data_IF_407057073103
#
_entry.id   IF_407057073103
#
_cell.length_a   1.000
_cell.length_b   1.000
_cell.length_c   1.000
_cell.angle_alpha   90.00
_cell.angle_beta   90.00
_cell.angle_gamma   90.00
#
_symmetry.space_group_name_H-M   'P 1'
#
loop_
_entity.id
_entity.type
_entity.pdbx_description
1 polymer ?
#
# COMPACT_ATOMS: atom_id res chain seq x y z
N UNK A 1 -32.39 28.55 -15.41
CA UNK A 1 -30.84 28.31 -15.48
C UNK A 1 -29.82 27.05 -15.10
N UNK A 2 -29.82 25.82 -16.13
CA UNK A 2 -29.78 24.93 -15.45
C UNK A 2 -27.87 24.89 -15.07
N UNK A 3 -27.98 24.37 -13.58
CA UNK A 3 -26.53 23.12 -13.31
C UNK A 3 -26.48 22.33 -12.90
N UNK A 4 -26.75 21.21 -14.09
CA UNK A 4 -26.62 19.54 -13.52
C UNK A 4 -25.09 19.14 -14.36
N UNK A 5 -24.08 19.85 -14.05
CA UNK A 5 -23.13 19.14 -14.02
C UNK A 5 -21.94 18.11 -13.56
N UNK A 6 -21.70 17.29 -13.68
CA UNK A 6 -20.74 16.38 -13.67
C UNK A 6 -20.07 15.86 -12.53
N UNK A 7 -20.78 15.58 -11.27
CA UNK A 7 -19.98 14.89 -10.12
C UNK A 7 -20.04 12.85 -10.09
N UNK A 8 -21.05 12.59 -11.03
CA UNK A 8 -21.45 10.88 -10.77
C UNK A 8 -20.53 10.16 -11.62
N UNK A 9 -19.69 10.62 -12.78
CA UNK A 9 -19.43 9.23 -13.86
C UNK A 9 -17.88 8.98 -13.58
N UNK A 10 -17.18 9.76 -12.60
CA UNK A 10 -15.79 9.96 -12.16
C UNK A 10 -15.40 8.56 -11.28
N UNK A 11 -16.82 8.77 -10.06
CA UNK A 11 -17.05 7.82 -8.90
C UNK A 11 -17.34 6.48 -8.87
N UNK A 12 -18.33 6.18 -10.28
CA UNK A 12 -18.93 5.06 -10.34
C UNK A 12 -17.28 4.23 -10.85
N UNK A 13 -16.82 4.53 -12.11
CA UNK A 13 -15.73 4.03 -12.37
C UNK A 13 -14.80 3.76 -11.60
N UNK A 14 -14.40 4.42 -10.36
CA UNK A 14 -13.26 4.37 -9.63
C UNK A 14 -13.96 3.24 -9.05
N UNK A 15 -14.74 3.10 -8.63
CA UNK A 15 -15.33 2.03 -7.65
C UNK A 15 -15.41 0.39 -8.42
N UNK A 16 -15.59 0.38 -9.53
CA UNK A 16 -15.58 -0.47 -10.22
C UNK A 16 -14.33 -1.17 -10.58
N UNK A 17 -13.10 -0.29 -10.63
CA UNK A 17 -11.79 -0.29 -10.77
C UNK A 17 -11.61 -1.16 -9.60
N UNK A 18 -11.72 -0.45 -8.65
CA UNK A 18 -11.50 -0.60 -7.30
C UNK A 18 -11.79 -2.02 -6.74
N UNK A 19 -13.01 -2.47 -6.95
CA UNK A 19 -13.49 -3.71 -6.92
C UNK A 19 -12.45 -4.96 -7.53
N UNK A 20 -12.56 -4.42 -8.85
CA UNK A 20 -11.82 -5.75 -9.90
C UNK A 20 -9.90 -5.66 -8.81
N UNK A 21 -9.30 -4.39 -8.66
CA UNK A 21 -8.19 -4.13 -8.29
C UNK A 21 -8.35 -5.54 -6.87
N UNK A 22 -9.19 -5.63 -5.94
CA UNK A 22 -9.45 -6.34 -5.09
C UNK A 22 -9.07 -7.48 -5.16
N UNK A 23 -10.24 -8.27 -6.52
CA UNK A 23 -10.06 -9.35 -6.53
C UNK A 23 -8.87 -10.03 -7.21
N UNK A 24 -8.35 -9.17 -8.36
CA UNK A 24 -6.95 -9.91 -8.79
C UNK A 24 -5.77 -9.69 -7.73
N UNK A 25 -5.66 -8.74 -7.15
CA UNK A 25 -4.46 -8.69 -5.76
C UNK A 25 -4.61 -8.83 -4.06
N UNK A 26 -6.26 -9.31 -3.68
CA UNK A 26 -6.20 -9.26 -2.44
C UNK A 26 -6.89 -7.98 -1.44
N UNK A 27 -6.47 -7.81 -0.69
CA UNK A 27 -7.50 -7.01 0.22
C UNK A 27 -6.46 -5.82 -0.10
N UNK A 28 -6.78 -4.60 -0.56
CA UNK A 28 -5.78 -3.41 -0.98
C UNK A 28 -6.30 -2.58 0.08
N UNK A 29 -5.90 -1.52 0.34
CA UNK A 29 -5.99 0.01 0.92
C UNK A 29 -5.84 1.04 0.25
N UNK A 30 -6.43 1.87 0.33
CA UNK A 30 -6.02 3.66 -0.12
C UNK A 30 -4.77 3.80 0.58
N UNK A 31 -3.99 4.65 0.21
CA UNK A 31 -2.99 5.55 0.39
C UNK A 31 -3.40 7.08 0.89
N UNK A 32 -2.62 7.71 1.26
CA UNK A 32 -2.55 9.47 1.25
C UNK A 32 -2.51 9.92 -0.01
N UNK A 33 -1.90 8.84 -1.14
CA UNK A 33 -1.71 9.49 -2.57
C UNK A 33 -3.02 8.87 -3.21
N UNK A 34 -3.62 9.49 -4.22
CA UNK A 34 -5.09 9.04 -4.68
C UNK A 34 -4.70 7.98 -5.92
N UNK A 35 -3.70 7.72 -6.33
CA UNK A 35 -2.64 7.04 -7.55
C UNK A 35 -2.29 5.72 -7.27
N UNK A 36 -2.27 5.68 -5.51
CA UNK A 36 -1.56 4.24 -5.14
C UNK A 36 -2.62 3.59 -3.91
N UNK A 37 -2.57 2.09 -4.30
CA UNK A 37 -2.44 1.50 -3.19
C UNK A 37 -1.86 0.67 -2.56
N UNK A 38 -2.22 0.01 -1.18
CA UNK A 38 -1.15 -0.92 -1.07
C UNK A 38 -2.43 -2.35 -0.17
N UNK A 39 -1.25 -3.25 -0.25
CA UNK A 39 -2.46 -4.34 0.68
C UNK A 39 -2.53 -4.10 2.16
N UNK A 40 -3.45 -4.20 2.48
CA UNK A 40 -4.18 -3.66 3.85
C UNK A 40 -2.63 -5.00 5.34
N UNK A 41 -2.21 -4.47 5.66
CA UNK A 41 -1.21 -4.47 7.18
C UNK A 41 -2.05 -5.37 8.10
N UNK A 42 -1.43 -6.17 8.78
CA UNK A 42 -2.57 -6.38 10.25
C UNK A 42 -1.97 -5.42 11.25
N UNK A 43 -3.17 -5.03 11.98
CA UNK A 43 -2.71 -3.57 13.07
C UNK A 43 -2.03 -4.31 14.35
N UNK A 44 -1.61 -5.39 14.24
CA UNK A 44 -0.78 -5.93 15.06
C UNK A 44 -0.18 -7.23 14.80
N UNK A 45 1.43 -7.42 14.38
CA UNK A 45 1.99 -8.02 14.38
C UNK A 45 3.45 -8.62 14.95
N UNK A 46 3.89 -9.51 15.50
CA UNK A 46 4.89 -9.81 15.63
C UNK A 46 6.13 -9.38 14.53
N UNK A 47 6.73 -9.13 15.64
CA UNK A 47 8.26 -8.87 14.67
C UNK A 47 9.20 -9.71 14.35
N UNK A 48 9.64 -9.59 12.91
CA UNK A 48 10.61 -10.41 12.13
C UNK A 48 9.77 -11.55 11.42
N UNK A 49 8.53 -11.04 12.00
CA UNK A 49 7.34 -13.01 11.34
C UNK A 49 7.14 -12.26 10.21
N UNK A 50 7.10 -13.14 9.19
CA UNK A 50 6.50 -12.84 8.09
C UNK A 50 5.11 -12.37 7.68
N UNK A 51 4.54 -11.70 6.97
CA UNK A 51 3.53 -11.58 7.35
C UNK A 51 2.58 -12.47 6.57
N UNK A 52 1.06 -12.27 6.63
CA UNK A 52 -0.15 -12.96 6.55
C UNK A 52 -0.27 -13.37 4.63
N UNK A 53 -0.06 -11.92 4.24
CA UNK A 53 -0.22 -11.49 2.98
C UNK A 53 1.36 -11.17 2.14
N UNK A 54 1.56 -11.09 0.97
CA UNK A 54 2.51 -10.56 0.65
C UNK A 54 2.29 -9.11 0.36
N UNK A 55 3.26 -8.46 0.65
CA UNK A 55 2.80 -6.91 0.73
C UNK A 55 2.92 -6.02 -0.76
N UNK A 56 2.34 -5.50 -1.67
CA UNK A 56 2.41 -5.11 -2.61
C UNK A 56 1.92 -3.78 -3.00
N UNK A 57 2.40 -2.85 -3.58
CA UNK A 57 2.17 -1.86 -3.93
C UNK A 57 1.53 -1.39 -5.24
N UNK A 58 0.30 -0.79 -5.81
CA UNK A 58 -0.50 -1.12 -6.72
C UNK A 58 -0.83 0.38 -7.40
N UNK A 59 -0.38 0.60 -8.53
CA UNK A 59 -0.35 2.08 -9.31
C UNK A 59 -1.59 2.45 -9.93
N UNK A 60 -2.30 3.41 -9.77
CA UNK A 60 -3.64 3.48 -10.77
C UNK A 60 -2.97 4.26 -12.16
N UNK A 61 -2.06 5.02 -12.11
CA UNK A 61 -1.59 5.93 -12.71
C UNK A 61 -0.39 4.74 -13.45
N UNK A 62 -0.09 5.27 -14.80
CA UNK A 62 1.19 4.13 -15.32
C UNK A 62 2.58 4.89 -14.84
N UNK A 63 3.44 3.47 -14.54
CA UNK A 63 4.85 3.84 -13.95
C UNK A 63 5.84 2.33 -14.55
N UNK A 64 6.59 3.08 -15.36
CA UNK A 64 7.58 2.41 -15.49
C UNK A 64 8.29 1.18 -14.75
N UNK A 65 8.16 0.20 -15.51
CA UNK A 65 8.87 -1.56 -15.56
C UNK A 65 9.89 -1.12 -15.36
N UNK A 66 10.12 -1.65 -14.07
CA UNK A 66 12.08 -1.16 -13.60
C UNK A 66 11.76 -0.59 -11.75
N UNK A 67 11.19 0.56 -11.97
CA UNK A 67 11.10 1.43 -11.12
C UNK A 67 11.05 0.73 -9.82
N UNK A 68 12.06 1.37 -9.19
CA UNK A 68 12.27 0.51 -7.46
C UNK A 68 11.32 1.59 -6.16
N UNK A 69 10.58 0.41 -5.58
CA UNK A 69 9.56 1.20 -4.87
C UNK A 69 10.42 0.46 -3.37
N UNK A 70 10.24 1.46 -1.99
CA UNK A 70 11.40 1.24 -1.33
C UNK A 70 10.27 1.72 -0.19
N UNK A 71 9.75 0.73 1.12
CA UNK A 71 8.49 1.07 2.06
C UNK A 71 9.73 1.60 3.17
N UNK A 72 9.66 2.56 4.11
CA UNK A 72 9.85 3.29 5.60
C UNK A 72 8.94 2.90 6.26
N UNK A 73 9.16 2.61 7.72
CA UNK A 73 8.09 2.74 8.51
C UNK A 73 9.02 3.60 9.76
N UNK A 74 8.21 4.45 10.38
CA UNK A 74 8.33 5.15 11.50
C UNK A 74 7.36 5.49 12.66
N UNK A 75 7.50 6.51 13.56
CA UNK A 75 6.72 7.33 14.57
C UNK A 75 7.72 7.73 15.25
N UNK A 76 7.44 8.68 16.29
CA UNK A 76 7.72 9.26 17.48
C UNK A 76 8.78 8.45 18.53
N UNK A 77 8.69 7.46 18.50
CA UNK A 77 9.64 6.77 19.26
C UNK A 77 10.24 6.11 18.32
N UNK A 78 10.26 5.47 17.25
CA UNK A 78 11.20 5.04 16.16
C UNK A 78 11.14 5.44 14.79
N UNK A 79 12.01 6.30 14.76
CA UNK A 79 11.88 7.62 13.72
C UNK A 79 12.44 6.83 12.20
N UNK A 80 12.92 5.59 12.33
CA UNK A 80 13.21 4.92 10.87
C UNK A 80 13.14 3.09 11.17
N UNK A 81 12.39 2.37 11.61
CA UNK A 81 12.46 1.55 11.94
C UNK A 81 12.97 0.69 11.14
N UNK A 82 13.67 -0.90 11.77
CA UNK A 82 14.36 -1.67 10.92
C UNK A 82 13.49 -2.48 9.88
N UNK A 83 13.64 -2.84 8.56
CA UNK A 83 12.57 -3.92 7.73
C UNK A 83 13.69 -4.89 7.43
N UNK A 84 13.14 -5.65 6.87
CA UNK A 84 13.65 -6.83 5.87
C UNK A 84 12.52 -6.79 4.50
N UNK A 85 13.38 -6.69 3.66
CA UNK A 85 12.80 -7.14 2.46
C UNK A 85 11.83 -5.76 1.77
N UNK A 86 12.59 -4.53 2.50
CA UNK A 86 11.91 -3.44 1.95
C UNK A 86 11.69 -2.70 0.96
N UNK A 87 12.46 -3.14 -0.57
CA UNK A 87 12.22 -3.05 -1.94
C UNK A 87 11.61 -4.09 -2.71
N UNK A 88 11.12 -3.51 -3.68
CA UNK A 88 10.44 -4.12 -5.10
C UNK A 88 11.04 -3.11 -6.14
N UNK A 89 10.60 -4.36 -7.01
CA UNK A 89 10.30 -3.51 -8.52
C UNK A 89 8.70 -3.77 -9.36
N UNK A 90 8.64 -2.17 -9.40
CA UNK A 90 7.27 -1.89 -10.33
C UNK A 90 7.56 -2.99 -11.43
N UNK A 91 6.17 -3.74 -11.82
CA UNK A 91 5.75 -4.77 -12.87
C UNK A 91 4.53 -4.38 -12.94
N UNK A 92 4.25 -4.10 -14.47
CA UNK A 92 2.53 -4.26 -14.83
C UNK A 92 2.52 -3.03 -13.78
N UNK A 93 2.17 -2.34 -13.03
CA UNK A 93 1.69 -1.29 -11.87
C UNK A 93 1.86 -2.22 -10.97
N UNK A 94 2.18 -3.13 -10.58
CA UNK A 94 2.15 -3.84 -9.31
C UNK A 94 3.99 -4.34 -8.66
N UNK A 95 4.74 -3.69 -7.24
CA UNK A 95 5.83 -3.76 -7.21
C UNK A 95 4.99 -5.04 -5.42
N UNK A 96 5.57 -6.37 -6.32
CA UNK A 96 5.59 -7.46 -5.43
C UNK A 96 6.98 -7.08 -4.24
N UNK A 97 6.60 -6.94 -2.78
CA UNK A 97 7.31 -7.39 -2.09
C UNK A 97 7.69 -9.16 -1.70
N UNK A 98 8.57 -9.57 -1.94
CA UNK A 98 9.32 -10.74 -1.47
C UNK A 98 9.69 -10.99 0.00
N UNK A 99 8.51 -11.19 0.90
CA UNK A 99 8.66 -11.26 2.25
C UNK A 99 9.00 -10.36 3.44
N UNK A 100 8.24 -9.09 3.20
CA UNK A 100 8.52 -7.84 4.26
C UNK A 100 8.28 -8.37 5.06
N UNK A 101 9.79 -7.74 6.02
CA UNK A 101 9.24 -8.20 7.41
C UNK A 101 9.68 -6.74 8.58
N UNK A 102 8.67 -6.53 9.42
CA UNK A 102 8.69 -5.47 10.42
C UNK A 102 10.12 -5.99 11.45
N UNK A 103 11.32 -5.41 11.79
CA UNK A 103 11.91 -5.88 12.55
C UNK A 103 11.94 -5.44 13.77
N UNK A 104 11.69 -3.91 13.64
CA UNK A 104 12.16 -2.55 14.29
C UNK A 104 10.54 -2.95 15.11
N UNK A 105 10.27 -2.20 16.64
CA UNK A 105 8.77 -2.18 17.35
C UNK A 105 8.85 -0.89 17.80
N UNK A 106 7.44 -0.44 17.25
CA UNK A 106 6.56 0.97 17.34
C UNK A 106 6.72 1.10 18.75
N UNK A 107 6.94 0.60 19.81
CA UNK A 107 6.41 0.62 21.03
C UNK A 107 4.87 0.33 21.92
N UNK A 108 5.27 0.66 23.16
CA UNK A 108 3.96 0.15 23.57
C UNK A 108 2.71 0.50 23.18
N UNK A 109 1.64 0.02 22.57
CA UNK A 109 0.45 0.90 22.29
C UNK A 109 0.56 1.96 21.14
N UNK A 110 1.52 2.06 20.39
CA UNK A 110 1.94 2.71 19.60
C UNK A 110 2.30 2.00 17.84
N UNK A 111 1.81 2.72 16.68
CA UNK A 111 2.50 1.68 15.61
C UNK A 111 2.81 2.57 14.51
N UNK A 112 3.52 1.87 13.65
CA UNK A 112 4.32 2.86 12.51
C UNK A 112 3.64 3.38 11.70
N UNK A 113 3.49 4.66 11.65
CA UNK A 113 3.35 5.13 9.65
C UNK A 113 4.50 4.96 8.68
N UNK A 114 3.66 4.39 7.44
CA UNK A 114 4.68 3.81 6.30
C UNK A 114 5.06 4.99 5.43
#
# INVERSE_FOLDING_TARGET
CADLGGKGMTTDVFAGVYEALQEYHGELVQTGSPAILCTALPSHWRSNKSLPLAFKVVALDDITDGTVVTVRAGNDENYCAELRNCTAVMKNQVAKFNDLRFVGRSGRGKSFSL
#
